data_IF_349974708301
#
_entry.id   IF_349974708301
#
_cell.length_a   1.000
_cell.length_b   1.000
_cell.length_c   1.000
_cell.angle_alpha   90.00
_cell.angle_beta   90.00
_cell.angle_gamma   90.00
#
_symmetry.space_group_name_H-M   'P 1'
#
loop_
_entity.id
_entity.type
_entity.pdbx_description
1 polymer ?
#
# COMPACT_ATOMS: atom_id res chain seq x y z
N UNK A 1 -19.12 -15.85 7.17
CA UNK A 1 -18.06 -14.83 7.86
C UNK A 1 -17.30 -14.57 6.79
N UNK A 2 -16.81 -13.53 5.63
CA UNK A 2 -15.92 -13.74 5.30
C UNK A 2 -14.37 -13.33 6.11
N UNK A 3 -13.00 -13.23 5.39
CA UNK A 3 -12.36 -13.11 5.67
C UNK A 3 -11.92 -11.28 5.98
N UNK A 4 -12.18 -10.89 4.90
CA UNK A 4 -12.41 -9.14 5.17
C UNK A 4 -13.53 -8.60 6.35
N UNK A 5 -14.08 -9.54 6.81
CA UNK A 5 -15.47 -8.98 7.90
C UNK A 5 -14.64 -8.77 9.42
N UNK A 6 -13.29 -9.78 8.88
CA UNK A 6 -12.82 -9.93 11.18
C UNK A 6 -11.99 -8.44 10.79
N UNK A 7 -12.37 -7.84 12.34
CA UNK A 7 -11.64 -7.27 12.33
C UNK A 7 -9.57 -6.93 12.85
N UNK A 8 -9.38 -6.79 12.44
CA UNK A 8 -7.78 -6.45 12.77
C UNK A 8 -7.18 -5.23 12.83
N UNK A 9 -7.24 -4.31 13.86
CA UNK A 9 -6.54 -2.99 13.90
C UNK A 9 -4.92 -3.16 13.33
N UNK A 10 -4.26 -3.95 12.85
CA UNK A 10 -2.75 -3.80 12.60
C UNK A 10 -1.96 -4.94 13.06
N UNK A 11 -0.63 -4.65 13.33
CA UNK A 11 -0.02 -5.26 14.13
C UNK A 11 0.06 -5.92 15.36
N UNK A 12 0.17 -6.64 16.40
CA UNK A 12 0.41 -6.84 17.44
C UNK A 12 0.97 -6.02 18.16
N UNK A 13 2.36 -5.22 17.91
CA UNK A 13 2.86 -4.51 18.51
C UNK A 13 3.23 -3.48 17.33
N UNK A 14 3.79 -2.36 17.33
CA UNK A 14 4.35 -0.91 16.62
C UNK A 14 5.11 -0.58 17.46
N UNK A 15 6.52 -0.14 16.76
CA UNK A 15 7.58 0.63 17.52
C UNK A 15 8.32 0.99 15.99
N UNK A 16 8.16 3.06 16.27
CA UNK A 16 8.67 3.81 15.13
C UNK A 16 9.45 5.08 16.29
N UNK A 17 10.59 4.67 15.90
CA UNK A 17 11.82 5.31 16.81
C UNK A 17 12.94 5.22 15.69
N UNK A 18 13.69 6.56 15.87
CA UNK A 18 14.82 6.65 15.19
C UNK A 18 15.98 5.92 15.97
N UNK A 19 16.70 4.71 14.91
CA UNK A 19 17.97 4.01 14.95
C UNK A 19 17.34 2.69 15.98
N UNK A 20 16.14 2.58 16.21
CA UNK A 20 15.60 1.38 16.75
C UNK A 20 15.88 -0.16 15.93
N UNK A 21 16.28 -0.33 14.76
CA UNK A 21 17.14 -1.58 14.13
C UNK A 21 18.21 -2.11 15.31
N UNK A 22 19.28 -1.29 15.65
CA UNK A 22 20.39 -1.39 16.58
C UNK A 22 19.73 -2.71 17.94
N UNK A 23 18.32 -2.20 18.00
CA UNK A 23 17.58 -2.92 19.14
C UNK A 23 16.81 -4.49 18.74
N UNK A 24 17.02 -4.67 17.62
CA UNK A 24 16.23 -5.44 16.58
C UNK A 24 16.71 -7.44 17.60
N UNK A 25 17.64 -7.52 18.07
CA UNK A 25 18.22 -9.07 18.27
C UNK A 25 17.61 -8.60 19.72
N UNK A 26 17.28 -7.25 20.81
CA UNK A 26 16.51 -7.60 21.62
C UNK A 26 14.93 -8.17 21.91
N UNK A 27 14.85 -8.16 20.74
CA UNK A 27 13.37 -7.97 20.45
C UNK A 27 13.13 -9.90 20.07
N UNK A 28 14.07 -10.51 19.26
CA UNK A 28 14.01 -11.35 19.00
C UNK A 28 14.56 -12.64 19.61
N UNK A 29 15.06 -12.34 20.92
CA UNK A 29 16.03 -12.99 21.94
C UNK A 29 14.89 -14.29 22.76
N UNK A 30 13.50 -14.04 22.67
CA UNK A 30 13.01 -15.56 22.82
C UNK A 30 13.01 -16.86 21.90
N UNK A 31 13.16 -16.24 20.70
CA UNK A 31 13.19 -17.04 19.55
C UNK A 31 14.37 -17.67 19.22
N UNK A 32 14.84 -19.29 19.15
CA UNK A 32 15.86 -19.68 18.54
C UNK A 32 16.53 -19.63 17.29
N UNK A 33 15.43 -19.64 16.45
CA UNK A 33 16.16 -20.09 14.92
C UNK A 33 15.30 -18.98 14.28
N UNK A 34 15.31 -17.40 14.51
CA UNK A 34 15.01 -16.59 13.64
C UNK A 34 15.76 -16.59 12.31
N UNK A 35 14.78 -16.47 11.23
CA UNK A 35 14.96 -16.67 9.85
C UNK A 35 14.99 -14.89 9.20
N UNK A 36 15.62 -14.17 8.56
CA UNK A 36 15.45 -13.39 8.34
C UNK A 36 14.83 -13.22 6.26
N UNK A 37 14.10 -12.86 5.93
CA UNK A 37 13.70 -13.02 4.62
C UNK A 37 13.77 -11.57 3.69
N UNK A 38 14.47 -10.91 3.06
CA UNK A 38 14.79 -9.68 2.45
C UNK A 38 14.90 -9.81 1.10
N UNK A 39 14.86 -8.30 0.61
CA UNK A 39 15.61 -8.37 -0.78
C UNK A 39 16.76 -7.72 -0.85
N UNK A 40 17.35 -7.96 -2.11
CA UNK A 40 18.67 -7.35 -2.12
C UNK A 40 19.14 -5.95 -1.99
N UNK A 41 18.34 -5.14 -2.55
CA UNK A 41 18.60 -3.85 -2.52
C UNK A 41 17.88 -3.30 -0.78
N UNK A 42 16.95 -4.09 -0.41
CA UNK A 42 16.54 -3.61 1.06
C UNK A 42 17.56 -4.09 2.20
N UNK A 43 18.04 -5.13 2.00
CA UNK A 43 19.50 -5.63 2.62
C UNK A 43 20.66 -4.82 3.07
N UNK A 44 21.00 -4.34 1.61
CA UNK A 44 22.13 -3.05 1.47
C UNK A 44 21.67 -2.24 2.29
N UNK A 45 20.60 -1.69 1.96
CA UNK A 45 19.72 -0.29 2.82
C UNK A 45 19.89 -0.87 4.29
N UNK A 46 19.34 -1.77 4.96
CA UNK A 46 19.28 -1.98 6.16
C UNK A 46 20.53 -2.07 6.99
N UNK A 47 21.26 -2.99 6.25
CA UNK A 47 23.28 -2.91 6.59
C UNK A 47 23.65 -1.42 7.03
N UNK A 48 23.39 -0.56 6.37
CA UNK A 48 23.63 0.83 6.86
C UNK A 48 23.49 1.57 8.58
N UNK A 49 22.42 0.94 8.81
CA UNK A 49 21.66 1.25 10.01
C UNK A 49 21.84 0.32 10.73
N UNK A 50 22.07 -1.40 10.59
CA UNK A 50 22.22 -2.20 11.56
C UNK A 50 22.77 -3.49 11.23
N UNK A 51 23.16 -4.22 11.91
CA UNK A 51 23.61 -5.46 11.49
C UNK A 51 23.02 -6.44 11.87
N UNK A 52 23.03 -7.81 11.34
CA UNK A 52 22.26 -9.02 11.03
C UNK A 52 23.15 -9.94 12.09
N UNK A 53 22.37 -10.38 13.80
CA UNK A 53 23.56 -11.85 13.73
C UNK A 53 24.44 -12.32 12.89
N UNK A 54 25.56 -13.11 13.17
CA UNK A 54 26.26 -13.71 11.70
C UNK A 54 25.22 -15.60 12.30
N UNK A 55 24.70 -15.38 13.40
CA UNK A 55 23.95 -16.78 13.60
C UNK A 55 22.32 -16.85 12.63
N UNK A 56 22.09 -15.85 12.40
CA UNK A 56 20.62 -15.85 11.83
C UNK A 56 20.85 -16.10 10.00
N UNK A 57 20.00 -16.89 10.20
CA UNK A 57 19.83 -17.26 8.43
C UNK A 57 19.31 -15.80 7.57
N UNK A 58 20.09 -15.65 6.59
CA UNK A 58 19.75 -14.49 5.70
C UNK A 58 18.71 -15.29 4.29
N UNK A 59 17.35 -15.21 3.74
CA UNK A 59 16.99 -15.58 2.33
C UNK A 59 17.17 -14.74 1.68
N UNK A 60 17.80 -14.42 0.64
CA UNK A 60 17.34 -12.90 -0.07
C UNK A 60 16.30 -13.58 -1.29
N UNK A 61 15.06 -13.01 -1.27
CA UNK A 61 14.20 -13.10 -2.45
C UNK A 61 14.34 -11.97 -3.41
N UNK A 62 13.65 -12.75 -4.63
CA UNK A 62 13.90 -11.49 -5.98
C UNK A 62 12.41 -12.37 -7.14
N UNK A 63 11.81 -10.81 -7.19
CA UNK A 63 10.89 -11.09 -7.96
C UNK A 63 9.87 -10.75 -7.01
N UNK A 64 8.16 -11.37 -7.44
CA UNK A 64 6.87 -11.33 -6.59
C UNK A 64 6.55 -11.96 -6.23
N UNK A 65 5.72 -11.99 -5.07
CA UNK A 65 5.25 -12.70 -3.94
C UNK A 65 4.06 -13.39 -4.66
N UNK A 66 5.11 -14.78 -5.23
CA UNK A 66 4.46 -15.88 -5.66
C UNK A 66 4.19 -16.79 -4.51
N UNK A 67 2.88 -18.18 -5.33
CA UNK A 67 3.02 -19.24 -4.71
C UNK A 67 3.98 -19.86 -4.40
N UNK A 68 4.96 -20.16 -5.29
CA UNK A 68 5.87 -21.23 -5.86
C UNK A 68 6.93 -20.31 -4.82
N UNK A 69 7.33 -18.88 -4.71
CA UNK A 69 8.51 -17.86 -3.67
C UNK A 69 8.28 -18.37 -2.76
N UNK A 70 7.19 -18.29 -2.51
CA UNK A 70 6.49 -18.69 -0.50
C UNK A 70 7.10 -20.25 -0.19
N UNK A 71 6.32 -21.25 -0.99
CA UNK A 71 6.66 -22.46 -0.48
C UNK A 71 8.49 -22.58 -0.30
N UNK A 72 9.35 -22.41 -1.65
CA UNK A 72 10.83 -22.46 -1.63
C UNK A 72 11.40 -21.91 -0.36
N UNK A 73 10.68 -20.28 -0.20
CA UNK A 73 11.38 -19.81 1.28
C UNK A 73 10.74 -20.44 2.15
N UNK A 74 10.06 -21.18 2.58
CA UNK A 74 9.38 -21.97 3.52
C UNK A 74 10.20 -22.89 4.00
N UNK A 75 10.42 -24.02 2.52
CA UNK A 75 11.15 -25.02 3.09
C UNK A 75 12.87 -24.69 3.25
N UNK A 76 13.54 -23.34 2.37
CA UNK A 76 14.67 -23.33 3.12
C UNK A 76 14.40 -23.02 4.37
N UNK A 77 13.10 -21.98 5.23
CA UNK A 77 13.10 -21.62 6.25
C UNK A 77 12.72 -22.74 7.36
N UNK A 78 12.61 -24.23 6.67
CA UNK A 78 11.98 -25.47 7.66
C UNK A 78 12.62 -25.25 9.07
N UNK A 79 13.77 -25.07 9.50
CA UNK A 79 13.60 -25.16 10.99
C UNK A 79 13.06 -23.36 11.76
N UNK A 80 12.65 -22.80 11.23
CA UNK A 80 12.51 -21.19 11.36
C UNK A 80 11.51 -21.59 12.76
N UNK A 81 11.51 -20.77 13.73
CA UNK A 81 10.48 -20.55 14.69
C UNK A 81 10.13 -18.99 14.60
N UNK A 82 10.77 -18.16 13.73
CA UNK A 82 10.50 -16.73 13.74
C UNK A 82 10.78 -16.36 12.12
N UNK A 83 9.88 -15.53 11.70
CA UNK A 83 10.49 -15.28 10.28
C UNK A 83 10.24 -13.25 10.45
N UNK A 84 11.53 -12.54 9.94
CA UNK A 84 11.35 -10.90 9.68
C UNK A 84 12.14 -10.97 8.70
N UNK A 85 10.48 -10.09 7.96
CA UNK A 85 10.69 -9.55 6.71
C UNK A 85 11.38 -8.27 6.71
N UNK A 86 12.51 -8.00 6.16
CA UNK A 86 13.01 -6.83 5.48
C UNK A 86 12.58 -6.30 4.45
N UNK A 87 12.14 -5.31 4.19
CA UNK A 87 11.89 -4.93 2.73
C UNK A 87 10.68 -3.72 2.74
N UNK A 88 10.79 -3.87 1.29
CA UNK A 88 9.14 -3.47 0.45
C UNK A 88 8.04 -4.33 0.71
N UNK A 89 6.93 -3.55 0.06
CA UNK A 89 5.90 -4.51 -0.03
C UNK A 89 6.01 -5.82 -0.33
N UNK A 90 6.34 -6.16 -1.35
CA UNK A 90 6.27 -7.76 -1.76
C UNK A 90 7.39 -8.63 -1.41
N UNK A 91 8.40 -7.95 -0.24
CA UNK A 91 9.34 -8.93 0.26
C UNK A 91 8.62 -9.27 1.82
N UNK A 92 7.34 -7.76 1.86
CA UNK A 92 6.89 -8.02 3.79
C UNK A 92 5.57 -8.98 2.93
N UNK A 93 4.97 -8.97 2.20
CA UNK A 93 3.91 -10.06 1.54
C UNK A 93 4.12 -11.61 1.92
N UNK A 94 5.59 -11.58 1.08
CA UNK A 94 6.37 -13.02 0.90
C UNK A 94 6.58 -13.51 2.28
N UNK A 95 7.01 -12.19 3.15
CA UNK A 95 7.86 -12.89 4.40
C UNK A 95 6.30 -13.25 5.20
N UNK A 96 5.33 -12.43 5.36
CA UNK A 96 4.08 -12.64 6.36
C UNK A 96 3.28 -14.17 5.68
N UNK A 97 3.47 -14.22 4.03
CA UNK A 97 2.87 -15.82 3.41
C UNK A 97 3.80 -17.12 4.26
N UNK A 98 5.04 -17.00 3.92
CA UNK A 98 6.08 -17.60 4.82
C UNK A 98 5.51 -18.06 5.78
N UNK A 99 5.42 -17.03 7.08
CA UNK A 99 5.39 -17.07 7.82
C UNK A 99 3.72 -17.66 8.43
N UNK A 100 3.09 -17.58 7.74
CA UNK A 100 1.37 -18.01 7.69
C UNK A 100 1.42 -19.57 7.11
N UNK A 101 1.70 -20.00 6.04
CA UNK A 101 2.25 -21.56 5.79
C UNK A 101 2.62 -22.71 6.60
N UNK A 102 4.12 -21.85 7.41
CA UNK A 102 4.63 -22.43 8.63
C UNK A 102 4.22 -22.19 10.27
N UNK A 103 2.71 -21.21 10.03
CA UNK A 103 1.92 -21.60 11.24
C UNK A 103 2.89 -20.92 12.48
N UNK A 104 4.08 -19.76 11.90
CA UNK A 104 4.96 -19.01 12.66
C UNK A 104 4.57 -17.77 13.28
N UNK A 105 5.33 -17.07 14.28
CA UNK A 105 5.22 -15.49 13.56
C UNK A 105 5.94 -14.91 12.37
N UNK A 106 5.48 -13.77 12.58
CA UNK A 106 6.51 -12.64 12.08
C UNK A 106 6.82 -11.49 12.27
N UNK A 107 7.99 -10.51 12.13
CA UNK A 107 8.32 -9.55 12.53
C UNK A 107 8.48 -8.95 11.22
N UNK A 108 8.09 -7.69 11.27
CA UNK A 108 8.01 -6.83 9.88
C UNK A 108 8.65 -5.27 9.61
N UNK A 109 9.57 -5.06 8.97
CA UNK A 109 11.08 -4.37 9.20
C UNK A 109 10.79 -3.35 7.90
N UNK A 110 10.02 -2.45 7.35
CA UNK A 110 9.93 -1.92 6.02
C UNK A 110 10.97 -1.24 5.74
N UNK A 111 11.14 -0.82 4.78
CA UNK A 111 12.32 -0.31 4.21
C UNK A 111 12.07 1.18 3.38
N UNK A 112 11.08 0.81 2.96
CA UNK A 112 10.58 2.13 2.04
C UNK A 112 8.65 2.08 2.83
N UNK A 113 8.31 3.56 2.58
CA UNK A 113 7.07 3.58 3.07
C UNK A 113 6.11 4.23 2.17
N UNK A 114 6.03 3.08 0.80
CA UNK A 114 5.68 2.96 -0.59
C UNK A 114 4.23 2.34 -0.26
N UNK A 115 3.70 1.45 1.01
CA UNK A 115 2.17 0.53 1.48
C UNK A 115 1.93 0.70 2.70
N UNK A 116 0.96 0.06 3.18
CA UNK A 116 1.05 -0.46 4.57
C UNK A 116 0.87 -2.09 4.53
N UNK A 117 1.04 -2.67 3.73
CA UNK A 117 2.33 -3.83 3.70
C UNK A 117 2.76 -4.56 5.02
N UNK A 118 3.44 -3.82 5.93
CA UNK A 118 4.17 -3.93 6.95
C UNK A 118 2.92 -4.00 8.02
N UNK A 119 1.70 -3.60 7.82
CA UNK A 119 1.05 -3.27 9.12
C UNK A 119 -0.43 -4.23 8.84
N UNK A 120 -0.36 -4.50 7.43
CA UNK A 120 -1.63 -5.68 7.20
C UNK A 120 -1.91 -7.26 7.22
N UNK A 121 -2.67 -7.67 7.82
CA UNK A 121 -2.73 -9.17 8.13
C UNK A 121 -3.30 -10.00 6.86
N UNK A 122 -2.48 -9.15 5.81
CA UNK A 122 -2.70 -10.07 4.35
C UNK A 122 -1.44 -9.62 3.19
N UNK A 123 -1.32 -10.89 2.37
CA UNK A 123 -0.38 -10.62 1.38
C UNK A 123 -1.17 -9.92 -0.23
N UNK A 124 -0.29 -9.58 -1.13
CA UNK A 124 -0.79 -9.56 -2.24
C UNK A 124 -0.33 -10.65 -3.27
N UNK A 125 -0.73 -11.62 -3.59
CA UNK A 125 -0.13 -12.73 -4.31
C UNK A 125 -0.10 -12.52 -6.01
N UNK A 126 0.82 -12.35 -6.56
CA UNK A 126 1.34 -12.30 -8.11
C UNK A 126 1.56 -13.84 -8.65
N UNK A 127 1.83 -14.09 -9.50
CA UNK A 127 2.10 -15.22 -10.78
C UNK A 127 4.02 -14.54 -10.39
N UNK A 128 4.97 -15.50 -11.34
CA UNK A 128 6.16 -14.99 -11.87
C UNK A 128 6.04 -13.59 -12.58
N UNK A 129 5.57 -13.75 -13.44
CA UNK A 129 5.22 -12.30 -14.58
C UNK A 129 4.81 -11.22 -13.77
N UNK A 130 4.17 -11.56 -12.69
CA UNK A 130 3.55 -9.95 -11.74
C UNK A 130 2.52 -9.74 -12.20
N UNK A 131 1.55 -10.84 -12.05
CA UNK A 131 0.28 -10.74 -12.59
C UNK A 131 -0.40 -10.87 -11.71
N UNK A 132 -1.41 -10.02 -10.93
CA UNK A 132 -2.24 -10.14 -9.48
C UNK A 132 -3.15 -11.67 -9.99
N UNK A 133 -3.30 -12.46 -8.85
CA UNK A 133 -3.49 -13.40 -8.50
C UNK A 133 -4.89 -13.40 -7.25
N UNK A 134 -4.33 -13.01 -6.60
CA UNK A 134 -5.79 -12.80 -5.29
C UNK A 134 -4.74 -11.78 -4.03
N UNK A 135 -5.68 -11.95 -3.24
CA UNK A 135 -5.05 -11.28 -2.06
C UNK A 135 -5.19 -12.71 -0.76
N UNK A 136 -4.15 -12.72 -0.36
CA UNK A 136 -4.64 -14.11 0.87
C UNK A 136 -4.51 -13.04 2.33
N UNK A 137 -5.27 -13.65 2.96
CA UNK A 137 -5.37 -13.02 4.68
C UNK A 137 -5.18 -14.14 5.62
N UNK A 138 -3.97 -13.41 6.43
CA UNK A 138 -3.21 -14.62 7.01
C UNK A 138 -4.38 -14.84 8.61
N UNK A 139 -3.79 -15.69 9.56
CA UNK A 139 -4.29 -15.97 10.78
C UNK A 139 -3.84 -15.22 11.79
N UNK A 140 -3.08 -14.90 11.43
CA UNK A 140 -2.57 -13.87 12.46
C UNK A 140 -2.13 -12.11 12.25
N UNK A 141 -2.37 -11.41 12.66
CA UNK A 141 -1.48 -9.97 12.75
C UNK A 141 0.07 -10.31 12.76
N UNK A 142 1.31 -9.50 12.27
CA UNK A 142 2.56 -9.44 12.56
C UNK A 142 2.72 -9.30 13.93
N UNK A 143 3.41 -10.37 14.42
CA UNK A 143 4.03 -9.88 15.96
C UNK A 143 4.37 -8.35 16.27
N UNK A 144 5.14 -7.67 15.38
CA UNK A 144 5.73 -6.87 15.68
C UNK A 144 6.11 -5.89 13.76
N UNK A 145 5.54 -4.52 13.83
CA UNK A 145 6.10 -4.21 13.02
C UNK A 145 7.19 -3.05 13.87
N UNK A 146 8.66 -3.02 13.05
CA UNK A 146 9.40 -1.97 13.79
C UNK A 146 9.58 -1.14 12.25
N UNK A 147 9.75 -0.06 12.50
CA UNK A 147 10.01 1.32 11.57
C UNK A 147 11.28 1.81 11.56
N UNK A 148 12.09 2.25 11.63
CA UNK A 148 12.79 3.01 11.48
C UNK A 148 13.12 4.29 11.22
N UNK A 149 12.72 5.64 11.40
CA UNK A 149 12.85 6.57 10.18
C UNK A 149 13.85 7.05 9.19
N UNK A 150 15.13 6.50 10.19
CA UNK A 150 16.27 6.82 9.67
C UNK A 150 16.57 5.61 8.33
N UNK A 151 16.38 3.93 8.34
CA UNK A 151 16.27 3.77 6.92
C UNK A 151 15.54 4.08 5.82
N UNK A 152 14.27 4.50 6.06
CA UNK A 152 13.11 4.85 5.56
C UNK A 152 13.92 6.12 4.92
N UNK A 153 14.72 6.97 5.48
CA UNK A 153 15.66 7.99 4.35
C UNK A 153 15.75 7.79 2.74
N UNK A 154 16.51 6.90 3.26
CA UNK A 154 17.43 5.93 1.61
C UNK A 154 16.34 5.11 1.00
N UNK A 155 14.98 5.93 1.22
CA UNK A 155 13.84 4.93 -0.24
C UNK A 155 14.04 6.32 -0.97
N UNK A 156 14.08 5.71 -2.41
CA UNK A 156 13.29 6.84 -3.54
C UNK A 156 12.37 7.45 -3.36
N UNK A 157 12.50 8.75 -3.69
CA UNK A 157 11.61 9.22 -3.48
C UNK A 157 9.99 9.57 -3.92
N UNK A 158 10.07 8.64 -5.32
CA UNK A 158 9.03 8.26 -6.00
C UNK A 158 8.23 7.44 -5.16
N UNK A 159 8.75 6.40 -4.35
CA UNK A 159 7.95 5.25 -3.61
C UNK A 159 7.21 6.07 -2.53
N UNK A 160 8.00 7.23 -1.68
CA UNK A 160 7.29 7.73 -0.77
C UNK A 160 6.12 8.55 -0.87
N UNK A 161 6.39 9.17 -2.81
CA UNK A 161 5.39 10.03 -3.44
C UNK A 161 4.26 9.01 -4.01
N UNK A 162 4.40 8.01 -4.02
CA UNK A 162 3.48 6.69 -4.52
C UNK A 162 2.93 6.19 -3.65
N UNK A 163 3.24 6.21 -2.45
CA UNK A 163 2.85 5.63 -0.63
C UNK A 163 1.60 6.53 0.06
N UNK A 164 2.32 8.43 -0.46
CA UNK A 164 1.03 9.13 -0.33
C UNK A 164 -0.09 9.04 -1.11
N UNK A 165 0.44 9.06 -2.36
CA UNK A 165 -0.93 8.93 -3.35
C UNK A 165 -1.76 7.78 -2.93
N UNK A 166 -1.45 6.17 -3.02
CA UNK A 166 -2.26 5.09 -2.63
C UNK A 166 -3.10 5.18 -1.24
N UNK A 167 -2.32 6.31 -0.36
CA UNK A 167 -2.97 6.27 1.19
C UNK A 167 -4.25 7.39 1.28
N UNK A 168 -3.30 8.70 0.25
CA UNK A 168 -4.75 9.76 0.23
C UNK A 168 -5.93 8.88 -0.42
N UNK A 169 -6.25 7.66 -0.96
CA UNK A 169 -7.14 7.12 -1.81
C UNK A 169 -7.80 6.47 -0.60
N UNK A 170 -7.78 5.95 0.44
CA UNK A 170 -8.28 5.76 1.84
C UNK A 170 -9.61 6.69 2.28
N UNK A 171 -9.76 7.75 2.07
CA UNK A 171 -10.66 8.39 2.58
C UNK A 171 -11.69 8.51 1.26
N UNK A 172 -11.31 8.77 -0.03
CA UNK A 172 -12.17 8.87 -0.83
C UNK A 172 -13.22 7.78 -1.04
N UNK A 173 -12.01 6.66 -1.19
CA UNK A 173 -12.96 5.37 -1.10
C UNK A 173 -13.77 4.60 -0.05
N UNK A 174 -13.49 4.85 0.98
CA UNK A 174 -14.19 4.54 2.10
C UNK A 174 -15.68 5.34 2.47
N UNK A 175 -15.49 7.03 2.12
CA UNK A 175 -16.29 7.79 2.12
C UNK A 175 -17.38 7.40 1.35
N UNK A 176 -16.98 7.22 -0.30
CA UNK A 176 -18.08 6.59 -1.70
C UNK A 176 -18.60 5.46 -1.02
N UNK A 177 -18.08 4.37 -0.26
CA UNK A 177 -18.29 3.63 -0.38
C UNK A 177 -19.49 3.48 0.56
N UNK A 178 -19.35 4.10 1.98
CA UNK A 178 -20.14 4.18 3.12
C UNK A 178 -21.54 5.24 2.94
N UNK A 179 -21.31 6.26 1.94
CA UNK A 179 -22.61 7.21 1.73
C UNK A 179 -23.38 6.38 0.91
N UNK A 180 -23.09 5.44 -0.32
CA UNK A 180 -23.70 4.83 -0.99
C UNK A 180 -24.53 3.33 -0.38
N UNK A 181 -23.91 2.80 0.56
CA UNK A 181 -24.77 2.11 1.11
C UNK A 181 -25.82 1.88 1.79
N UNK A 182 -26.35 0.68 1.43
CA UNK A 182 -28.07 0.35 1.98
C UNK A 182 -27.70 -0.06 3.85
N UNK A 183 -26.61 -1.00 3.70
CA UNK A 183 -26.55 -2.00 4.66
C UNK A 183 -26.59 -0.84 6.16
N UNK A 184 -26.51 -1.35 7.18
CA UNK A 184 -26.05 -0.72 8.66
C UNK A 184 -24.79 -1.00 8.46
N UNK A 185 -23.85 0.06 8.75
CA UNK A 185 -22.63 -0.06 9.38
C UNK A 185 -22.49 -0.03 10.76
N UNK A 186 -21.37 -0.76 11.20
CA UNK A 186 -20.74 -1.14 12.02
C UNK A 186 -20.04 0.09 12.82
N UNK A 187 -20.17 0.15 14.31
CA UNK A 187 -19.45 1.52 15.09
C UNK A 187 -17.72 1.01 14.51
N UNK A 188 -17.38 -0.08 14.24
CA UNK A 188 -15.92 -0.55 13.78
C UNK A 188 -15.59 0.39 12.03
N UNK A 189 -16.65 -0.17 11.29
CA UNK A 189 -16.80 0.88 9.97
C UNK A 189 -16.72 2.34 10.20
N UNK A 190 -17.34 2.72 11.16
CA UNK A 190 -17.28 4.61 11.06
C UNK A 190 -15.78 4.39 11.96
N UNK A 191 -15.57 3.89 13.10
CA UNK A 191 -14.12 4.31 12.96
C UNK A 191 -13.29 4.32 12.44
N UNK A 192 -12.84 3.34 11.54
CA UNK A 192 -12.42 3.21 9.97
C UNK A 192 -12.15 4.52 9.21
N UNK A 193 -13.97 5.13 9.11
CA UNK A 193 -14.15 6.08 8.18
C UNK A 193 -13.68 7.28 9.22
N UNK A 194 -13.45 7.42 10.28
CA UNK A 194 -13.08 8.33 10.82
C UNK A 194 -11.30 8.61 11.33
N UNK A 195 -11.00 7.26 10.96
CA UNK A 195 -9.55 7.20 10.66
C UNK A 195 -9.03 8.10 9.16
N UNK A 196 -9.86 7.54 8.35
CA UNK A 196 -9.66 7.81 7.02
C UNK A 196 -9.56 9.19 6.72
N UNK A 197 -10.24 10.14 7.14
CA UNK A 197 -10.88 11.70 7.34
C UNK A 197 -9.08 11.94 7.81
N UNK A 198 -8.62 11.63 9.01
CA UNK A 198 -6.94 12.19 10.15
C UNK A 198 -6.18 11.89 8.86
N UNK A 199 -6.23 10.72 8.38
CA UNK A 199 -5.33 10.41 7.26
C UNK A 199 -5.43 11.65 6.21
N UNK A 200 -6.02 11.79 5.94
CA UNK A 200 -6.14 12.77 4.42
C UNK A 200 -6.05 14.10 5.27
N UNK A 201 -6.48 14.41 6.01
CA UNK A 201 -6.11 15.60 6.30
C UNK A 201 -4.25 15.49 7.08
N UNK A 202 -3.73 14.73 7.23
CA UNK A 202 -2.51 14.47 8.10
C UNK A 202 -1.82 14.66 6.28
N UNK A 203 -1.92 13.87 5.58
CA UNK A 203 -1.21 13.47 4.10
C UNK A 203 -1.45 15.46 3.37
N UNK A 204 -2.51 15.81 3.37
CA UNK A 204 -2.61 17.34 3.01
C UNK A 204 -1.69 18.14 3.24
N UNK A 205 -1.57 18.01 4.53
CA UNK A 205 -0.95 19.25 5.22
C UNK A 205 0.29 19.10 5.36
N UNK A 206 1.21 17.81 5.37
CA UNK A 206 2.35 17.38 5.45
C UNK A 206 3.40 16.14 4.86
N UNK A 207 2.55 16.42 3.38
CA UNK A 207 3.22 15.49 2.45
C UNK A 207 4.35 16.44 1.69
N UNK A 208 4.21 17.82 1.47
CA UNK A 208 5.23 18.50 0.77
C UNK A 208 6.63 18.41 1.84
N UNK A 209 6.19 19.19 3.36
CA UNK A 209 7.35 18.85 3.96
C UNK A 209 8.30 17.85 4.23
N UNK A 210 7.18 16.21 4.36
CA UNK A 210 7.91 15.33 4.26
C UNK A 210 8.72 14.57 3.28
N UNK A 211 8.27 15.28 1.94
CA UNK A 211 9.13 14.90 0.75
C UNK A 211 10.42 16.04 0.77
N UNK A 212 10.38 17.25 0.91
CA UNK A 212 11.42 18.49 1.34
C UNK A 212 12.21 17.92 2.45
N UNK A 213 12.04 17.04 3.58
CA UNK A 213 13.03 16.60 4.39
C UNK A 213 13.88 15.03 3.63
N UNK A 214 12.74 14.57 2.89
CA UNK A 214 13.60 13.40 2.41
C UNK A 214 14.62 13.85 1.69
N UNK A 215 14.60 15.26 0.67
CA UNK A 215 15.78 15.06 -0.49
C UNK A 215 16.62 16.05 0.56
N UNK A 216 16.56 16.45 1.75
CA UNK A 216 17.33 16.89 2.68
C UNK A 216 18.31 16.25 3.30
N UNK A 217 17.96 14.64 3.34
CA UNK A 217 17.70 13.53 4.70
C UNK A 217 17.63 13.74 5.78
N UNK A 218 16.26 14.22 6.00
CA UNK A 218 16.22 14.50 7.45
C UNK A 218 15.50 13.70 8.09
N UNK A 219 15.05 12.94 8.72
CA UNK A 219 14.11 12.45 9.15
C UNK A 219 13.32 13.22 10.49
N UNK A 220 12.76 14.16 9.62
CA UNK A 220 12.03 15.20 10.56
C UNK A 220 10.21 14.86 11.01
N UNK A 221 9.68 15.54 11.58
CA UNK A 221 8.83 15.27 12.16
C UNK A 221 7.14 14.66 11.18
N UNK A 222 7.21 15.67 10.12
CA UNK A 222 6.37 15.55 9.07
C UNK A 222 7.18 14.50 7.90
N UNK A 223 8.46 14.04 7.76
CA UNK A 223 8.86 12.65 7.23
C UNK A 223 8.15 11.94 7.97
N UNK A 224 8.30 11.56 9.61
CA UNK A 224 7.95 10.67 10.13
C UNK A 224 6.78 10.08 10.43
N UNK A 225 5.89 11.24 9.99
CA UNK A 225 4.08 11.13 10.53
C UNK A 225 3.56 10.67 9.16
N UNK A 226 3.92 11.47 7.73
CA UNK A 226 3.60 10.71 6.55
C UNK A 226 3.87 9.29 6.03
N UNK A 227 5.41 8.16 6.95
CA UNK A 227 6.12 7.63 6.84
C UNK A 227 5.00 6.97 8.13
N UNK A 228 4.80 7.11 8.99
CA UNK A 228 3.47 6.17 9.92
C UNK A 228 2.19 6.08 9.05
N UNK A 229 1.54 7.22 8.29
CA UNK A 229 0.52 7.23 8.09
C UNK A 229 0.46 6.43 7.29
N UNK A 230 1.52 5.66 5.69
CA UNK A 230 1.45 4.90 5.30
C UNK A 230 1.59 3.82 5.29
N UNK A 231 2.88 3.79 6.17
CA UNK A 231 3.09 1.93 6.77
C UNK A 231 1.73 1.32 7.54
N UNK A 232 1.33 2.07 8.53
CA UNK A 232 0.30 1.78 9.52
C UNK A 232 -0.92 2.13 9.36
N UNK A 233 -1.02 3.90 9.52
CA UNK A 233 -2.89 3.86 10.07
C UNK A 233 -3.60 3.67 8.53
N UNK A 234 -3.09 3.80 7.43
CA UNK A 234 -3.72 3.20 6.15
C UNK A 234 -4.45 1.92 6.35
N UNK A 235 -3.19 1.01 6.91
CA UNK A 235 -3.61 0.00 6.67
C UNK A 235 -5.07 -0.33 8.13
N UNK A 236 -5.16 0.48 9.08
CA UNK A 236 -6.42 0.71 10.10
C UNK A 236 -7.83 -0.02 9.81
N UNK A 237 -7.52 1.92 8.23
CA UNK A 237 -8.94 1.78 7.80
C UNK A 237 -9.41 0.48 7.14
N UNK A 238 -8.55 -0.55 6.14
CA UNK A 238 -8.93 -1.19 5.88
C UNK A 238 -9.75 -2.79 7.00
N UNK A 239 -8.59 -2.08 7.80
CA UNK A 239 -8.42 -3.25 9.26
C UNK A 239 -10.05 -3.23 9.81
N UNK A 240 -10.29 -2.07 10.29
CA UNK A 240 -11.61 -1.58 11.27
C UNK A 240 -12.88 -1.78 9.68
N UNK A 241 -12.97 -1.13 8.87
CA UNK A 241 -13.82 -1.23 7.74
C UNK A 241 -13.92 -1.77 7.13
N UNK A 242 -13.28 -2.93 7.06
CA UNK A 242 -13.00 -4.38 6.22
C UNK A 242 -13.27 -3.70 4.45
N UNK A 243 -14.43 -4.72 3.67
CA UNK A 243 -14.60 -4.50 2.44
C UNK A 243 -14.74 -2.50 2.70
N UNK A 244 -15.13 -2.10 3.09
CA UNK A 244 -15.93 -0.88 3.24
C UNK A 244 -14.66 0.41 3.13
N UNK A 245 -13.35 -0.18 3.62
CA UNK A 245 -12.44 0.46 3.29
C UNK A 245 -11.09 0.41 2.69
N UNK A 246 -11.27 -0.46 1.96
CA UNK A 246 -9.69 -1.33 1.47
C UNK A 246 -9.96 -0.32 -0.59
N UNK A 247 -10.60 -0.16 -1.35
CA UNK A 247 -10.82 -0.16 -2.60
C UNK A 247 -11.88 0.24 -3.14
N UNK A 248 -11.92 1.08 -4.14
CA UNK A 248 -13.58 1.32 -4.57
C UNK A 248 -12.80 2.48 -5.86
N UNK A 249 -13.50 3.16 -5.99
CA UNK A 249 -13.37 3.67 -7.62
C UNK A 249 -11.59 4.69 -8.06
N UNK A 250 -11.07 4.66 -7.11
CA UNK A 250 -9.70 4.67 -7.51
C UNK A 250 -8.97 3.66 -7.73
N UNK A 251 -9.10 2.93 -7.14
CA UNK A 251 -8.20 1.15 -7.21
C UNK A 251 -8.56 0.61 -8.68
N UNK A 252 -10.19 0.20 -8.56
CA UNK A 252 -10.41 0.35 -10.26
C UNK A 252 -9.85 0.76 -11.30
N UNK A 253 -10.21 2.29 -11.42
CA UNK A 253 -9.33 3.23 -12.81
C UNK A 253 -7.77 2.17 -12.04
N UNK A 254 -6.90 2.78 -11.25
CA UNK A 254 -5.61 2.05 -11.50
C UNK A 254 -5.07 0.25 -11.73
N UNK A 255 -6.74 -0.31 -11.65
CA UNK A 255 -6.65 -1.71 -12.11
C UNK A 255 -6.60 -1.81 -13.77
N UNK A 256 -7.75 -0.81 -14.61
CA UNK A 256 -7.85 -0.28 -15.58
C UNK A 256 -6.40 -0.20 -16.49
N UNK A 257 -5.83 0.91 -15.61
CA UNK A 257 -4.22 1.53 -16.27
C UNK A 257 -3.26 0.43 -16.06
N UNK A 258 -3.46 -0.40 -15.64
CA UNK A 258 -2.80 -1.39 -15.61
C UNK A 258 -2.21 -2.34 -16.56
N UNK A 259 -3.50 -2.55 -17.37
CA UNK A 259 -3.90 -2.97 -19.44
C UNK A 259 -2.86 -2.53 -20.24
N UNK A 260 -2.37 -1.14 -19.99
CA UNK A 260 -2.22 -0.36 -20.41
C UNK A 260 0.07 -0.04 -20.94
N UNK A 261 0.49 -0.74 -21.35
CA UNK A 261 2.17 -0.50 -21.59
C UNK A 261 2.67 0.47 -21.17
N UNK A 262 2.24 1.22 -21.63
CA UNK A 262 2.53 2.53 -21.27
C UNK A 262 2.86 2.94 -20.39
N UNK A 263 1.96 2.99 -18.95
CA UNK A 263 1.64 2.85 -17.28
C UNK A 263 2.39 2.02 -16.81
N UNK A 264 3.40 0.94 -17.29
CA UNK A 264 3.55 0.03 -16.74
C UNK A 264 4.92 0.58 -16.01
N UNK A 265 5.77 1.74 -16.39
CA UNK A 265 6.87 2.71 -15.47
C UNK A 265 6.11 3.39 -14.09
N UNK A 266 4.95 3.73 -14.16
CA UNK A 266 4.50 4.29 -13.18
C UNK A 266 4.36 3.48 -11.98
N UNK A 267 4.66 3.92 -10.85
CA UNK A 267 4.19 3.59 -9.69
C UNK A 267 2.58 3.28 -9.29
N UNK A 268 2.31 2.56 -8.63
CA UNK A 268 1.15 1.95 -8.21
C UNK A 268 0.05 2.91 -7.67
N UNK A 269 0.94 3.83 -6.48
CA UNK A 269 0.23 5.12 -5.76
C UNK A 269 -0.47 6.39 -6.91
N UNK A 270 0.47 6.20 -7.95
CA UNK A 270 0.48 7.66 -8.80
C UNK A 270 -0.44 7.34 -9.54
N UNK A 271 -1.19 5.85 -9.83
CA UNK A 271 -2.06 5.86 -10.78
C UNK A 271 -3.43 6.09 -9.96
N UNK A 272 -3.11 5.58 -8.29
CA UNK A 272 -4.36 5.69 -7.78
C UNK A 272 -4.66 6.98 -7.65
N UNK A 273 -3.73 7.60 -7.27
CA UNK A 273 -3.78 9.11 -7.54
C UNK A 273 -4.64 9.66 -8.33
N UNK A 274 -4.02 9.70 -10.09
CA UNK A 274 -5.32 9.69 -11.03
C UNK A 274 -6.45 8.97 -10.72
N UNK A 275 -6.56 8.00 -10.26
CA UNK A 275 -8.03 7.28 -9.87
C UNK A 275 -8.67 8.22 -9.34
N UNK A 276 -8.13 8.62 -8.53
CA UNK A 276 -9.17 9.58 -6.96
C UNK A 276 -9.87 10.66 -7.93
N UNK A 277 -9.08 11.33 -8.85
CA UNK A 277 -9.61 12.48 -9.36
C UNK A 277 -10.39 11.95 -10.19
N UNK A 278 -10.78 10.42 -11.18
CA UNK A 278 -11.50 10.00 -11.91
C UNK A 278 -12.53 9.75 -11.53
N UNK A 279 -12.43 9.18 -10.09
CA UNK A 279 -13.86 9.04 -8.97
C UNK A 279 -14.77 10.22 -8.66
N UNK A 280 -13.59 10.96 -7.85
CA UNK A 280 -14.53 12.68 -7.85
C UNK A 280 -15.45 12.97 -9.38
N UNK A 281 -14.71 12.76 -10.22
CA UNK A 281 -15.09 13.28 -11.45
C UNK A 281 -16.59 12.05 -11.78
N UNK A 282 -16.76 10.88 -11.64
CA UNK A 282 -17.52 10.21 -11.52
C UNK A 282 -18.92 10.50 -10.59
N UNK A 283 -18.25 10.82 -9.50
CA UNK A 283 -19.64 11.73 -8.62
C UNK A 283 -19.59 13.27 -8.91
N UNK A 284 -19.71 13.45 -9.27
CA UNK A 284 -19.49 15.35 -10.01
C UNK A 284 -18.89 16.44 -8.95
N UNK A 285 -17.84 16.20 -8.35
CA UNK A 285 -17.31 16.67 -7.06
C UNK A 285 -16.45 17.45 -7.95
N UNK A 286 -16.64 17.87 -8.55
CA UNK A 286 -15.40 18.82 -9.76
C UNK A 286 -15.19 20.16 -8.46
N UNK A 287 -15.38 20.35 -7.37
CA UNK A 287 -14.99 21.49 -6.65
C UNK A 287 -13.85 20.87 -5.69
N UNK A 288 -14.00 19.66 -5.29
CA UNK A 288 -13.00 18.74 -5.03
C UNK A 288 -11.56 18.91 -5.89
N UNK A 289 -11.78 18.08 -7.14
CA UNK A 289 -10.88 18.34 -8.18
C UNK A 289 -10.01 19.30 -8.17
N UNK A 290 -10.43 20.80 -8.17
CA UNK A 290 -9.82 21.74 -8.05
C UNK A 290 -8.98 22.26 -6.82
N UNK A 291 -9.55 21.89 -6.38
CA UNK A 291 -8.78 21.94 -4.81
C UNK A 291 -7.81 20.84 -4.37
N UNK A 292 -7.51 19.89 -5.15
CA UNK A 292 -6.71 18.51 -5.17
C UNK A 292 -5.50 19.43 -6.19
N UNK A 293 -6.04 19.78 -7.34
CA UNK A 293 -4.59 19.94 -8.43
C UNK A 293 -3.43 20.80 -7.73
N UNK A 294 -3.65 22.10 -6.76
CA UNK A 294 -2.04 22.54 -6.70
C UNK A 294 -1.52 21.39 -5.69
N UNK A 295 -1.77 20.16 -5.22
CA UNK A 295 -1.45 19.33 -4.22
C UNK A 295 -0.40 18.52 -5.12
N UNK A 296 -1.51 17.90 -6.05
CA UNK A 296 -1.13 16.70 -7.15
C UNK A 296 -0.26 17.84 -7.80
N UNK A 297 0.15 18.77 -8.37
CA UNK A 297 0.82 19.56 -9.01
C UNK A 297 2.58 19.51 -8.74
N UNK A 298 2.04 20.10 -6.76
CA UNK A 298 3.64 19.94 -6.04
C UNK A 298 3.93 18.86 -5.63
N UNK A 299 3.16 17.76 -5.59
CA UNK A 299 3.95 16.52 -5.66
C UNK A 299 4.57 15.75 -6.85
N UNK A 300 3.91 16.51 -7.85
CA UNK A 300 3.55 15.45 -9.26
C UNK A 300 3.28 14.35 -9.36
N UNK A 301 2.19 14.14 -9.14
CA UNK A 301 0.95 13.47 -9.21
C UNK A 301 0.11 13.82 -10.63
N UNK A 302 0.09 12.60 -11.42
CA UNK A 302 -0.70 12.96 -12.70
C UNK A 302 -1.87 13.08 -12.86
N UNK A 303 -2.50 14.41 -13.29
CA UNK A 303 -3.46 15.01 -13.61
C UNK A 303 -4.29 14.65 -14.95
N UNK A 304 -3.24 14.38 -16.13
CA UNK A 304 -3.82 13.96 -17.30
C UNK A 304 -3.23 12.77 -17.87
N UNK A 305 -4.05 12.01 -18.73
CA UNK A 305 -3.06 10.64 -19.63
C UNK A 305 -1.81 10.47 -19.85
N UNK A 306 -1.01 12.25 -20.36
CA UNK A 306 -0.36 12.74 -20.67
C UNK A 306 1.12 12.31 -20.10
N UNK A 307 0.67 12.30 -18.44
CA UNK A 307 1.25 12.39 -17.22
C UNK A 307 1.68 10.98 -16.95
N UNK A 308 0.95 10.08 -17.43
CA UNK A 308 1.50 8.62 -17.13
C UNK A 308 1.90 8.22 -18.34
N UNK A 309 2.54 8.63 -19.39
CA UNK A 309 2.86 8.34 -20.52
C UNK A 309 1.99 8.17 -21.82
N UNK A 310 0.75 8.35 -21.72
CA UNK A 310 -0.19 7.83 -22.68
C UNK A 310 -0.17 9.10 -23.91
N UNK A 311 0.60 9.34 -24.30
CA UNK A 311 0.36 10.07 -24.93
C UNK A 311 -0.34 9.90 -26.81
N UNK A 312 -0.01 8.75 -27.01
CA UNK A 312 -1.23 8.10 -28.37
C UNK A 312 -2.21 7.22 -28.02
N UNK A 313 -3.44 7.59 -29.29
CA UNK A 313 -4.06 6.25 -28.78
C UNK A 313 -5.07 6.58 -27.68
N UNK A 314 -5.24 7.67 -27.23
CA UNK A 314 -6.00 7.97 -26.01
C UNK A 314 -7.23 7.62 -25.73
N UNK A 315 -7.93 7.47 -27.02
CA UNK A 315 -9.49 7.29 -26.90
C UNK A 315 -9.34 5.98 -26.82
N UNK A 316 -8.92 5.18 -27.05
CA UNK A 316 -8.94 3.61 -26.82
C UNK A 316 -7.97 3.21 -25.32
N UNK A 317 -7.25 3.93 -25.37
CA UNK A 317 -6.40 3.69 -23.89
C UNK A 317 -8.22 4.03 -22.54
N UNK A 318 -8.73 4.96 -22.73
CA UNK A 318 -9.84 5.33 -22.36
C UNK A 318 -10.90 4.62 -22.51
N UNK A 319 -11.40 3.64 -23.44
CA UNK A 319 -12.17 2.33 -23.59
C UNK A 319 -11.46 1.40 -22.86
N UNK A 320 -10.28 0.97 -22.67
CA UNK A 320 -9.44 0.06 -22.05
C UNK A 320 -9.97 0.21 -20.63
N UNK A 321 -9.59 1.35 -20.32
CA UNK A 321 -9.59 1.87 -18.62
C UNK A 321 -11.15 1.38 -18.07
N UNK A 322 -12.09 1.59 -19.02
CA UNK A 322 -13.69 1.67 -18.85
C UNK A 322 -13.57 0.59 -18.17
N UNK A 323 -13.77 -0.04 -19.03
CA UNK A 323 -13.68 -1.63 -19.54
C UNK A 323 -13.50 -2.66 -18.31
N UNK A 324 -12.16 -1.83 -18.17
CA UNK A 324 -11.64 -2.55 -16.96
C UNK A 324 -12.34 -2.61 -15.51
N UNK A 325 -12.60 -1.54 -15.36
CA UNK A 325 -12.85 -0.94 -14.17
C UNK A 325 -14.40 -1.11 -14.08
N UNK A 326 -15.21 -0.93 -14.81
CA UNK A 326 -16.73 -1.60 -14.86
C UNK A 326 -16.88 -3.07 -14.73
N UNK A 327 -15.97 -4.23 -14.66
CA UNK A 327 -15.90 -4.98 -14.56
C UNK A 327 -16.79 -5.93 -13.24
N UNK A 328 -17.50 -6.77 -13.11
CA UNK A 328 -18.40 -7.19 -12.23
C UNK A 328 -17.35 -7.46 -10.78
N UNK A 329 -16.37 -7.94 -10.72
CA UNK A 329 -15.12 -8.20 -9.68
C UNK A 329 -13.84 -7.03 -9.73
N UNK A 330 -14.59 -5.79 -10.09
CA UNK A 330 -13.70 -4.39 -9.68
C UNK A 330 -14.81 -3.88 -8.67
N UNK A 331 -14.03 -3.37 -7.67
CA UNK A 331 -15.14 -1.78 -6.67
C UNK A 331 -15.14 -0.94 -6.61
N UNK A 332 -15.20 -0.88 -8.41
CA UNK A 332 -16.05 0.27 -8.57
C UNK A 332 -17.77 0.14 -8.51
N UNK A 333 -18.20 -0.82 -8.65
CA UNK A 333 -19.63 -1.69 -7.81
C UNK A 333 -19.86 -0.99 -6.90
N UNK A 334 -18.87 -1.22 -5.86
CA UNK A 334 -19.36 -0.56 -4.38
C UNK A 334 -19.62 0.63 -4.36
N UNK A 335 -19.05 1.84 -5.51
CA UNK A 335 -19.71 2.97 -5.02
C UNK A 335 -20.86 3.36 -5.67
N UNK A 336 -21.56 2.61 -6.44
CA UNK A 336 -22.97 2.72 -7.70
C UNK A 336 -23.04 1.64 -8.68
N UNK A 337 -24.16 2.30 -9.49
CA UNK A 337 -23.88 1.97 -11.02
C UNK A 337 -23.65 2.38 -11.64
N UNK A 338 -22.41 2.62 -12.00
CA UNK A 338 -21.37 3.28 -13.12
C UNK A 338 -21.02 2.32 -14.59
N UNK A 339 -21.21 2.65 -15.52
CA UNK A 339 -20.97 1.57 -17.30
C UNK A 339 -20.03 2.66 -18.04
N UNK A 340 -19.18 1.58 -18.84
CA UNK A 340 -18.31 2.16 -19.52
C UNK A 340 -17.89 4.11 -19.59
N UNK A 341 -19.28 4.23 -20.17
CA UNK A 341 -19.30 5.39 -21.05
C UNK A 341 -19.29 6.43 -20.10
N UNK A 342 -19.86 6.52 -18.85
CA UNK A 342 -19.72 7.33 -17.28
C UNK A 342 -17.74 7.40 -17.07
N UNK A 343 -17.55 6.06 -17.25
CA UNK A 343 -16.01 6.37 -16.44
C UNK A 343 -15.28 7.22 -17.98
N UNK A 344 -15.36 7.19 -19.28
CA UNK A 344 -14.89 7.75 -19.89
C UNK A 344 -15.24 9.12 -20.18
N UNK A 345 -16.39 9.19 -19.49
CA UNK A 345 -16.83 10.92 -19.74
C UNK A 345 -15.87 11.64 -17.93
N UNK A 346 -15.86 10.94 -17.31
CA UNK A 346 -15.21 11.05 -16.30
C UNK A 346 -13.57 11.73 -16.52
N UNK A 347 -13.24 10.91 -17.55
CA UNK A 347 -11.65 10.61 -17.72
C UNK A 347 -11.47 12.14 -18.50
N UNK A 348 -12.73 12.42 -19.59
CA UNK A 348 -12.47 13.93 -20.37
C UNK A 348 -12.84 14.53 -19.74
N UNK A 349 -13.37 14.73 -18.35
CA UNK A 349 -13.47 15.90 -17.30
C UNK A 349 -11.57 16.30 -17.10
N UNK A 350 -10.62 15.28 -16.66
CA UNK A 350 -9.68 15.64 -16.58
C UNK A 350 -9.00 16.40 -17.95
N UNK A 351 -8.89 16.28 -18.93
CA UNK A 351 -8.48 16.33 -20.24
C UNK A 351 -8.78 17.34 -21.10
N UNK A 352 -9.94 17.84 -20.43
CA UNK A 352 -10.29 19.41 -20.86
C UNK A 352 -9.19 20.70 -20.10
#
# INVERSE_FOLDING_TARGET
>A
MQPEDIVRSGPNQYICKQGILKELPAFVKEWKHPVVVTGIKSYEAFQKYAAIPPEWRVIQHKGYSSPEAIREIAEQAASADLIIGIGGGTVLDTAKAVADLMDIEVITVPTIPGTCAASTPLSVIYDQEGNFIRVDYHKRSSYLTLVDPLLLLSSPIEYVKSGIGDTLAKWYEAEAIIRNTKEPVSLMVEAGLRQSVYIRDLLLQESLKAVESLERGEASASFTAVAETIITLAGTVGGYAGRFGRMAGAHAVHNGLSFIPETHHVLHGQKVAYGILIQLALEKRNQEIEELIPFYQQLGFPVKLSDLGIHKDQEQAKKVIAAHACKPEESLCLMGSFCEADVVAAINVLES
#
